data_IF_926366289105
#
_entry.id   IF_926366289105
#
_cell.length_a   1.000
_cell.length_b   1.000
_cell.length_c   1.000
_cell.angle_alpha   90.00
_cell.angle_beta   90.00
_cell.angle_gamma   90.00
#
_symmetry.space_group_name_H-M   'P 1'
#
loop_
_entity.id
_entity.type
_entity.pdbx_description
1 polymer ?
#
# COMPACT_ATOMS: atom_id res chain seq x y z
N UNK A 1 49.52 48.73 8.42
CA UNK A 1 48.97 50.17 8.37
C UNK A 1 49.38 51.50 9.24
N UNK A 2 49.35 52.52 8.64
CA UNK A 2 50.07 53.77 8.99
C UNK A 2 49.14 54.33 9.76
N UNK A 3 49.84 54.31 11.03
CA UNK A 3 49.10 55.03 11.89
C UNK A 3 49.34 56.43 12.42
N UNK A 4 48.14 57.34 12.27
CA UNK A 4 48.49 58.79 12.09
C UNK A 4 48.53 59.01 13.68
N UNK A 5 49.63 59.54 13.41
CA UNK A 5 50.45 59.88 15.42
C UNK A 5 49.18 61.47 15.61
N UNK A 6 48.15 61.33 16.03
CA UNK A 6 47.30 62.13 16.67
C UNK A 6 47.41 63.56 17.80
N UNK A 7 48.71 63.11 18.02
CA UNK A 7 49.62 63.94 18.95
C UNK A 7 50.06 65.56 18.16
N UNK A 8 50.02 65.24 17.26
CA UNK A 8 50.82 66.65 16.29
C UNK A 8 49.79 67.34 16.25
N UNK A 9 50.72 68.52 16.55
CA UNK A 9 49.55 69.80 16.63
C UNK A 9 49.16 70.89 15.51
N UNK A 10 49.74 69.91 14.34
CA UNK A 10 49.30 70.29 12.47
C UNK A 10 49.75 69.38 12.01
N UNK A 11 48.50 68.43 11.87
CA UNK A 11 48.84 67.53 10.71
C UNK A 11 49.16 68.40 9.42
N UNK A 12 50.10 67.77 8.17
CA UNK A 12 50.02 67.99 7.22
C UNK A 12 48.70 67.28 6.23
N UNK A 13 47.81 68.81 5.40
CA UNK A 13 47.09 68.25 4.55
C UNK A 13 47.09 66.94 3.54
N UNK A 14 48.23 67.14 3.09
CA UNK A 14 48.88 65.74 2.37
C UNK A 14 49.14 64.71 3.16
N UNK A 15 49.43 64.49 4.25
CA UNK A 15 49.29 63.42 5.15
C UNK A 15 47.90 62.79 5.42
N UNK A 16 46.85 63.77 5.80
CA UNK A 16 45.79 63.21 6.39
C UNK A 16 44.73 63.08 4.67
N UNK A 17 45.46 63.21 3.27
CA UNK A 17 44.80 62.81 2.12
C UNK A 17 45.46 61.51 1.86
N UNK A 18 46.56 61.39 2.09
CA UNK A 18 47.19 59.75 2.15
C UNK A 18 46.64 58.58 3.14
N UNK A 19 46.53 59.35 4.06
CA UNK A 19 45.91 57.71 4.78
C UNK A 19 43.68 57.83 4.42
N UNK A 20 43.70 58.85 4.23
CA UNK A 20 42.10 59.09 3.60
C UNK A 20 41.83 58.23 2.52
N UNK A 21 42.99 58.63 1.71
CA UNK A 21 42.88 57.19 0.34
C UNK A 21 43.02 55.76 0.68
N UNK A 22 44.29 55.49 1.61
CA UNK A 22 45.04 54.06 2.03
C UNK A 22 43.49 54.13 3.16
N UNK A 23 42.55 54.54 3.56
CA UNK A 23 41.59 53.71 4.56
C UNK A 23 40.32 53.51 3.23
N UNK A 24 40.68 54.64 2.34
CA UNK A 24 39.30 54.09 1.00
C UNK A 24 39.67 52.87 0.20
N UNK A 25 40.90 53.25 -0.16
CA UNK A 25 41.44 51.47 -0.64
C UNK A 25 40.89 50.29 0.40
N UNK A 26 41.66 50.68 1.33
CA UNK A 26 41.01 49.18 2.12
C UNK A 26 39.73 48.86 2.38
N UNK A 27 38.59 50.11 2.63
CA UNK A 27 37.76 49.91 3.00
C UNK A 27 37.03 49.07 1.23
N UNK A 28 36.98 49.79 0.47
CA UNK A 28 36.97 49.15 -1.15
C UNK A 28 37.48 47.75 -1.05
N UNK A 29 38.78 47.45 -0.51
CA UNK A 29 39.07 46.39 -0.70
C UNK A 29 38.54 45.37 0.15
N UNK A 30 38.23 45.38 1.04
CA UNK A 30 37.44 44.91 2.32
C UNK A 30 35.39 44.91 1.39
N UNK A 31 35.25 45.40 0.81
CA UNK A 31 33.84 45.60 0.62
C UNK A 31 33.86 44.85 -0.70
N UNK A 32 35.12 44.31 -1.87
CA UNK A 32 35.04 43.76 -2.55
C UNK A 32 34.56 42.17 -2.26
N UNK A 33 35.50 41.87 -0.94
CA UNK A 33 36.24 40.54 -0.77
C UNK A 33 34.79 40.27 0.17
N UNK A 34 34.22 40.91 0.71
CA UNK A 34 32.48 40.98 1.18
C UNK A 34 31.51 40.51 0.20
N UNK A 35 31.45 41.03 -0.76
CA UNK A 35 31.09 40.63 -2.42
C UNK A 35 30.81 39.67 -3.16
N UNK A 36 32.43 39.31 -2.97
CA UNK A 36 32.71 37.92 -3.49
C UNK A 36 32.43 36.84 -2.64
N UNK A 37 32.55 36.68 -1.40
CA UNK A 37 31.79 35.66 -0.44
C UNK A 37 29.97 36.24 -0.41
N UNK A 38 29.12 36.87 -0.65
CA UNK A 38 28.40 36.89 -1.17
C UNK A 38 28.03 36.33 -1.91
N UNK A 39 28.70 36.60 -3.35
CA UNK A 39 28.21 35.65 -4.63
C UNK A 39 28.31 34.32 -4.48
N UNK A 40 29.63 33.98 -3.84
CA UNK A 40 30.01 32.36 -3.44
C UNK A 40 28.56 31.76 -2.69
N UNK A 41 28.89 32.17 -1.84
CA UNK A 41 27.34 31.75 -0.93
C UNK A 41 25.82 31.72 -1.39
N UNK A 42 25.69 32.80 -2.18
CA UNK A 42 24.66 32.65 -2.94
C UNK A 42 24.16 31.68 -4.00
N UNK A 43 25.64 31.50 -4.31
CA UNK A 43 25.87 30.61 -5.76
C UNK A 43 25.98 29.08 -5.03
N UNK A 44 26.18 28.81 -3.90
CA UNK A 44 25.95 27.71 -3.09
C UNK A 44 24.54 27.14 -2.18
N UNK A 45 23.53 28.50 -1.96
CA UNK A 45 22.51 27.99 -1.41
C UNK A 45 21.50 27.84 -3.33
N UNK A 46 21.96 28.47 -3.98
CA UNK A 46 21.19 27.75 -5.34
C UNK A 46 21.74 26.38 -5.89
N UNK A 47 23.03 26.44 -5.97
CA UNK A 47 23.38 24.63 -5.80
C UNK A 47 22.60 23.60 -4.75
N UNK A 48 22.78 23.83 -3.33
CA UNK A 48 22.49 23.42 -2.22
C UNK A 48 20.53 23.03 -2.73
N UNK A 49 19.61 23.94 -3.11
CA UNK A 49 18.47 24.11 -3.09
C UNK A 49 17.62 22.81 -4.51
N UNK A 50 19.03 23.31 -5.20
CA UNK A 50 18.72 22.57 -6.44
C UNK A 50 18.76 21.14 -6.23
N UNK A 51 19.69 21.04 -5.71
CA UNK A 51 19.96 19.15 -4.75
C UNK A 51 18.98 18.71 -3.92
N UNK A 52 18.60 19.89 -2.65
CA UNK A 52 17.49 19.60 -2.31
C UNK A 52 16.25 18.91 -3.04
N UNK A 53 15.97 19.75 -4.29
CA UNK A 53 14.68 19.68 -4.69
C UNK A 53 14.58 18.22 -5.72
N UNK A 54 15.77 18.01 -5.88
CA UNK A 54 16.31 16.77 -6.76
C UNK A 54 16.17 15.30 -5.85
N UNK A 55 16.60 15.65 -4.33
CA UNK A 55 16.09 14.79 -3.64
C UNK A 55 14.89 14.30 -3.37
N UNK A 56 14.28 15.70 -2.96
CA UNK A 56 12.91 15.73 -2.88
C UNK A 56 11.93 14.75 -3.91
N UNK A 57 12.08 15.07 -4.97
CA UNK A 57 11.47 15.02 -6.47
C UNK A 57 11.64 13.03 -6.41
N UNK A 58 13.04 12.60 -6.32
CA UNK A 58 13.31 11.30 -5.91
C UNK A 58 12.66 10.30 -4.66
N UNK A 59 12.19 11.41 -4.15
CA UNK A 59 11.72 10.55 -2.59
C UNK A 59 10.36 10.77 -3.00
N UNK A 60 9.80 11.67 -3.56
CA UNK A 60 8.44 11.31 -4.21
C UNK A 60 8.01 10.01 -5.07
N UNK A 61 9.26 9.78 -6.13
CA UNK A 61 9.33 8.79 -7.00
C UNK A 61 9.41 7.49 -6.20
N UNK A 62 10.09 7.62 -5.26
CA UNK A 62 9.98 6.07 -4.49
C UNK A 62 9.05 5.98 -3.58
N UNK A 63 8.23 6.91 -3.06
CA UNK A 63 6.74 6.66 -2.27
C UNK A 63 6.45 6.39 -3.43
N UNK A 64 6.11 6.48 -3.99
CA UNK A 64 4.88 6.14 -5.38
C UNK A 64 5.48 5.05 -5.80
N UNK A 65 6.32 4.17 -6.33
CA UNK A 65 6.66 3.30 -6.42
C UNK A 65 6.97 1.84 -5.56
N UNK A 66 6.68 2.68 -4.33
CA UNK A 66 6.63 1.87 -3.06
C UNK A 66 5.09 1.59 -3.45
N UNK A 67 4.55 2.87 -3.07
CA UNK A 67 2.80 2.20 -2.91
C UNK A 67 2.43 1.89 -3.91
N UNK A 68 2.85 2.03 -5.34
CA UNK A 68 2.46 0.73 -6.26
C UNK A 68 2.76 -0.62 -6.05
N UNK A 69 4.07 -0.91 -5.46
CA UNK A 69 4.47 -2.18 -5.34
C UNK A 69 3.31 -2.96 -3.81
N UNK A 70 2.95 -1.95 -2.96
CA UNK A 70 1.91 -2.91 -2.12
C UNK A 70 0.77 -2.73 -2.55
N UNK A 71 -0.01 -2.01 -3.02
CA UNK A 71 -1.33 -2.08 -4.05
C UNK A 71 -1.09 -3.12 -5.09
N UNK A 72 0.03 -3.93 -5.55
CA UNK A 72 0.46 -4.99 -6.53
C UNK A 72 0.26 -6.09 -6.01
N UNK A 73 0.93 -6.06 -4.63
CA UNK A 73 1.47 -6.99 -3.66
C UNK A 73 -0.26 -7.73 -2.76
N UNK A 74 -1.01 -6.66 -3.00
CA UNK A 74 -2.31 -6.77 -2.54
C UNK A 74 -3.27 -7.46 -3.46
N UNK A 75 -3.06 -6.96 -4.38
CA UNK A 75 -4.02 -7.49 -5.56
C UNK A 75 -3.24 -8.84 -6.00
N UNK A 76 -2.10 -9.12 -5.74
CA UNK A 76 -1.81 -10.45 -6.43
C UNK A 76 -2.12 -11.85 -5.24
N UNK A 77 -2.03 -11.31 -3.63
CA UNK A 77 -2.51 -11.90 -2.65
C UNK A 77 -4.10 -12.29 -2.86
N UNK A 78 -4.84 -10.93 -3.09
CA UNK A 78 -6.16 -11.14 -3.42
C UNK A 78 -6.29 -12.30 -4.65
N UNK A 79 -6.25 -12.08 -5.74
CA UNK A 79 -6.00 -12.94 -7.19
C UNK A 79 -5.79 -14.25 -6.78
N UNK A 80 -4.99 -14.62 -5.90
CA UNK A 80 -4.24 -15.92 -5.61
C UNK A 80 -5.13 -16.93 -4.71
N UNK A 81 -5.41 -15.86 -3.71
CA UNK A 81 -6.61 -16.46 -3.02
C UNK A 81 -7.95 -16.61 -3.76
N UNK A 82 -8.23 -15.93 -4.04
CA UNK A 82 -9.83 -16.00 -5.48
C UNK A 82 -9.49 -17.30 -6.09
N UNK A 83 -8.52 -17.39 -7.06
CA UNK A 83 -7.76 -18.84 -7.59
C UNK A 83 -7.63 -20.21 -6.82
N UNK A 84 -7.00 -20.21 -5.47
CA UNK A 84 -6.93 -21.54 -4.70
C UNK A 84 -8.36 -21.67 -4.16
N UNK A 85 -9.12 -20.75 -3.78
CA UNK A 85 -10.93 -20.90 -3.42
C UNK A 85 -11.63 -21.90 -5.19
N UNK A 86 -11.38 -21.30 -5.91
CA UNK A 86 -11.56 -21.27 -7.18
C UNK A 86 -11.35 -23.35 -7.48
N UNK A 87 -10.24 -23.78 -7.39
CA UNK A 87 -9.65 -24.43 -7.76
C UNK A 87 -10.27 -25.27 -6.63
N UNK A 88 -9.76 -25.34 -5.32
CA UNK A 88 -10.43 -26.11 -4.28
C UNK A 88 -12.23 -26.38 -4.33
N UNK A 89 -13.05 -25.39 -4.89
CA UNK A 89 -14.18 -26.05 -5.18
C UNK A 89 -14.39 -26.66 -6.40
N UNK A 90 -13.65 -26.55 -6.86
CA UNK A 90 -13.46 -27.47 -8.60
C UNK A 90 -12.94 -28.69 -8.21
N UNK A 91 -12.05 -28.94 -7.34
CA UNK A 91 -11.89 -30.16 -6.98
C UNK A 91 -12.81 -30.94 -6.19
N UNK A 92 -13.59 -30.38 -5.12
CA UNK A 92 -15.01 -30.78 -4.05
C UNK A 92 -15.98 -31.23 -5.36
N UNK A 93 -16.64 -30.28 -6.55
CA UNK A 93 -17.14 -30.87 -7.54
C UNK A 93 -16.67 -32.08 -8.15
N UNK A 94 -15.29 -32.32 -8.80
CA UNK A 94 -14.69 -33.31 -9.12
C UNK A 94 -14.64 -34.57 -8.14
N UNK A 95 -14.27 -34.14 -6.96
CA UNK A 95 -14.61 -35.71 -6.31
C UNK A 95 -15.85 -36.14 -6.08
N UNK A 96 -17.13 -35.12 -5.73
CA UNK A 96 -18.55 -35.12 -5.66
C UNK A 96 -18.91 -36.19 -6.97
N UNK A 97 -18.70 -35.77 -8.31
CA UNK A 97 -18.54 -36.17 -9.33
C UNK A 97 -17.96 -37.83 -9.36
N UNK A 98 -17.11 -38.33 -9.22
CA UNK A 98 -16.43 -39.19 -8.96
C UNK A 98 -16.72 -40.41 -7.93
N UNK A 99 -17.45 -39.52 -6.67
CA UNK A 99 -18.34 -40.78 -5.87
C UNK A 99 -19.73 -40.81 -6.53
N UNK A 100 -20.57 -40.39 -7.03
CA UNK A 100 -21.33 -40.81 -8.24
C UNK A 100 -20.81 -41.40 -9.42
N UNK A 101 -20.11 -41.45 -9.89
CA UNK A 101 -20.16 -42.67 -10.44
C UNK A 101 -19.55 -44.12 -10.07
N UNK A 102 -18.79 -43.49 -8.61
CA UNK A 102 -18.26 -44.95 -8.08
C UNK A 102 -19.52 -45.45 -7.92
N UNK A 103 -20.27 -44.44 -6.86
CA UNK A 103 -21.89 -45.55 -6.93
C UNK A 103 -22.30 -46.43 -7.71
N UNK A 104 -22.34 -45.79 -8.93
CA UNK A 104 -22.96 -46.46 -10.06
C UNK A 104 -22.14 -47.95 -10.54
N UNK A 105 -21.20 -47.75 -10.34
CA UNK A 105 -20.11 -48.97 -10.22
C UNK A 105 -20.40 -50.45 -8.86
N UNK A 106 -20.58 -49.70 -7.77
CA UNK A 106 -20.53 -50.59 -7.04
C UNK A 106 -22.41 -51.28 -6.89
N UNK A 107 -23.31 -50.50 -7.30
CA UNK A 107 -24.41 -50.94 -8.16
C UNK A 107 -24.74 -51.88 -8.88
N UNK A 108 -23.69 -51.90 -9.86
CA UNK A 108 -23.62 -52.79 -10.93
C UNK A 108 -22.63 -54.23 -10.82
N UNK A 109 -21.36 -54.25 -10.18
CA UNK A 109 -20.88 -55.00 -9.74
C UNK A 109 -20.45 -55.59 -8.34
N UNK A 110 -20.45 -56.93 -7.85
CA UNK A 110 -20.19 -56.97 -6.95
C UNK A 110 -18.31 -56.95 -6.20
N UNK A 111 -19.00 -56.56 -4.69
CA UNK A 111 -17.54 -56.03 -4.00
C UNK A 111 -16.50 -57.11 -3.96
N UNK A 112 -15.54 -55.79 -4.79
CA UNK A 112 -14.24 -57.02 -5.13
C UNK A 112 -13.18 -56.18 -3.60
N UNK A 113 -12.08 -57.01 -3.61
CA UNK A 113 -11.05 -56.20 -3.02
C UNK A 113 -10.16 -54.82 -3.48
N UNK A 114 -10.44 -54.54 -4.77
CA UNK A 114 -9.87 -53.15 -5.70
C UNK A 114 -11.37 -52.32 -5.02
N UNK A 115 -12.88 -52.65 -5.12
CA UNK A 115 -13.23 -51.45 -4.55
C UNK A 115 -13.15 -50.95 -3.20
N UNK A 116 -12.70 -52.58 -2.14
CA UNK A 116 -12.59 -52.18 -0.70
C UNK A 116 -11.61 -50.79 -1.26
N UNK A 117 -10.27 -50.69 -1.95
CA UNK A 117 -8.91 -49.93 -1.59
C UNK A 117 -9.58 -48.73 -2.46
N UNK A 118 -10.26 -48.65 -3.29
CA UNK A 118 -10.86 -46.95 -3.64
C UNK A 118 -11.70 -46.56 -3.29
N UNK A 119 -13.03 -47.44 -2.13
CA UNK A 119 -13.45 -46.57 -1.36
C UNK A 119 -12.43 -45.89 0.18
N UNK A 120 -11.41 -46.51 -0.09
CA UNK A 120 -10.62 -46.48 1.07
C UNK A 120 -9.41 -44.72 0.59
N UNK A 121 -9.24 -44.99 -0.60
CA UNK A 121 -8.88 -43.93 -1.13
C UNK A 121 -10.13 -42.70 -1.24
N UNK A 122 -10.75 -42.77 -1.92
CA UNK A 122 -12.30 -41.69 -1.59
C UNK A 122 -12.24 -40.95 -0.20
N UNK A 123 -12.23 -42.20 0.58
CA UNK A 123 -12.25 -41.65 2.37
C UNK A 123 -11.63 -40.42 2.30
N UNK A 124 -10.29 -40.93 2.17
CA UNK A 124 -8.79 -40.25 2.45
C UNK A 124 -8.77 -38.86 1.55
N UNK A 125 -9.22 -39.01 0.48
CA UNK A 125 -9.69 -37.78 -0.42
C UNK A 125 -10.76 -36.19 -0.06
N UNK A 126 -11.72 -37.26 0.58
CA UNK A 126 -12.68 -36.70 1.21
C UNK A 126 -12.18 -35.51 2.71
N UNK A 127 -11.58 -36.74 3.27
CA UNK A 127 -10.74 -35.98 4.49
C UNK A 127 -9.44 -34.94 4.09
N UNK A 128 -9.06 -35.20 3.30
CA UNK A 128 -7.77 -34.05 3.06
C UNK A 128 -8.38 -33.29 2.31
N UNK A 129 -9.61 -32.74 1.69
CA UNK A 129 -10.42 -32.22 0.95
C UNK A 129 -10.93 -31.10 2.38
N UNK A 130 -11.86 -31.82 3.59
CA UNK A 130 -12.29 -31.04 4.36
C UNK A 130 -11.13 -30.46 5.24
N UNK A 131 -9.79 -31.36 5.45
CA UNK A 131 -8.81 -30.14 5.93
C UNK A 131 -8.15 -28.96 5.50
N UNK A 132 -8.51 -28.67 3.96
CA UNK A 132 -8.01 -28.02 3.49
C UNK A 132 -8.98 -26.65 3.69
N UNK A 133 -10.18 -27.39 4.07
CA UNK A 133 -11.39 -26.30 4.58
C UNK A 133 -10.90 -25.34 5.76
N UNK A 134 -10.39 -25.96 6.65
CA UNK A 134 -10.41 -25.69 7.76
C UNK A 134 -9.26 -24.87 8.38
N UNK A 135 -7.89 -24.72 7.40
CA UNK A 135 -6.59 -24.65 7.08
C UNK A 135 -6.56 -23.17 6.20
N UNK A 136 -7.86 -22.92 5.40
CA UNK A 136 -7.74 -21.50 5.41
C UNK A 136 -8.40 -20.67 5.78
N UNK A 137 -7.34 -19.74 5.58
CA UNK A 137 -7.50 -18.06 6.73
C UNK A 137 -9.01 -17.98 6.35
N UNK A 138 -9.42 -17.11 7.97
CA UNK A 138 -10.70 -16.49 8.37
C UNK A 138 -10.89 -16.07 6.95
N UNK A 139 -12.18 -16.39 6.60
CA UNK A 139 -13.13 -14.94 5.73
C UNK A 139 -13.09 -13.03 6.47
N UNK A 140 -12.77 -12.36 6.04
CA UNK A 140 -13.18 -10.91 7.11
C UNK A 140 -14.59 -10.65 7.04
N UNK A 141 -14.82 -11.79 8.24
CA UNK A 141 -16.50 -11.16 8.29
C UNK A 141 -17.33 -9.88 8.86
N UNK A 142 -18.21 -8.95 7.71
CA UNK A 142 -18.37 -7.89 7.96
C UNK A 142 -19.83 -8.21 8.43
N UNK A 143 -20.36 -7.61 9.53
CA UNK A 143 -21.25 -7.96 10.57
C UNK A 143 -23.02 -7.71 9.96
N UNK A 144 -22.64 -7.74 8.51
CA UNK A 144 -24.05 -7.84 7.81
C UNK A 144 -24.50 -9.21 7.37
N UNK A 145 -23.33 -10.45 7.73
CA UNK A 145 -23.43 -11.53 6.84
C UNK A 145 -24.36 -12.88 7.94
N UNK A 146 -24.48 -12.08 9.27
CA UNK A 146 -25.34 -13.72 10.75
C UNK A 146 -26.77 -13.80 9.84
N UNK A 147 -27.42 -12.83 9.57
CA UNK A 147 -28.66 -12.80 8.68
C UNK A 147 -28.84 -14.03 7.42
N UNK A 148 -27.82 -13.14 6.80
CA UNK A 148 -27.51 -14.05 5.49
C UNK A 148 -27.42 -15.33 5.42
N UNK A 149 -26.65 -15.77 6.11
CA UNK A 149 -25.94 -17.15 6.72
C UNK A 149 -27.38 -17.73 7.32
N UNK A 150 -28.13 -17.49 8.09
CA UNK A 150 -29.35 -17.98 9.07
C UNK A 150 -29.69 -18.37 7.77
N UNK A 151 -30.25 -17.43 6.48
CA UNK A 151 -30.98 -17.79 5.27
C UNK A 151 -30.49 -18.98 4.68
N UNK A 152 -28.98 -18.88 4.26
CA UNK A 152 -28.59 -19.82 3.66
C UNK A 152 -28.72 -20.96 4.36
N UNK A 153 -28.41 -20.73 5.07
CA UNK A 153 -28.16 -22.36 6.62
C UNK A 153 -29.37 -23.05 6.52
N UNK A 154 -30.76 -21.99 6.29
CA UNK A 154 -32.22 -22.61 6.10
C UNK A 154 -32.40 -23.60 4.75
N UNK A 155 -32.14 -22.43 3.75
CA UNK A 155 -31.69 -22.77 2.64
C UNK A 155 -31.36 -24.28 1.73
N UNK A 156 -29.48 -24.20 2.31
CA UNK A 156 -28.94 -25.19 2.30
C UNK A 156 -29.52 -26.19 2.80
N UNK A 157 -30.36 -26.39 3.89
CA UNK A 157 -31.33 -27.53 4.67
C UNK A 157 -32.54 -27.88 3.65
N UNK A 158 -32.84 -26.73 3.05
CA UNK A 158 -33.91 -27.27 2.30
C UNK A 158 -33.09 -28.28 0.64
N UNK A 159 -32.19 -27.86 0.28
CA UNK A 159 -31.51 -28.09 -0.81
C UNK A 159 -30.69 -29.59 -1.21
N UNK A 160 -30.80 -29.95 0.68
CA UNK A 160 -30.26 -31.06 0.87
C UNK A 160 -31.35 -32.10 0.62
N UNK A 161 -32.33 -32.24 0.11
CA UNK A 161 -33.01 -33.19 -0.60
C UNK A 161 -33.21 -32.65 -2.35
N UNK A 162 -32.35 -33.88 -2.87
CA UNK A 162 -31.98 -33.69 -4.11
C UNK A 162 -31.14 -33.05 -4.51
N UNK A 163 -30.01 -33.46 -4.88
CA UNK A 163 -29.17 -32.45 -5.75
C UNK A 163 -28.76 -33.45 -6.96
N UNK A 164 -29.02 -33.26 -8.40
CA UNK A 164 -28.52 -33.86 -9.42
C UNK A 164 -27.37 -33.06 -9.59
N UNK A 165 -26.31 -34.01 -10.44
CA UNK A 165 -24.58 -33.57 -10.54
C UNK A 165 -24.67 -32.28 -11.95
N UNK A 166 -25.79 -32.22 -12.15
CA UNK A 166 -25.72 -30.98 -13.41
C UNK A 166 -26.01 -29.27 -12.36
N UNK A 167 -26.78 -29.86 -11.28
CA UNK A 167 -27.41 -28.89 -10.70
C UNK A 167 -25.75 -28.36 -9.52
N UNK A 168 -25.14 -28.80 -9.52
CA UNK A 168 -23.92 -28.75 -8.67
C UNK A 168 -23.29 -27.81 -9.49
N UNK A 169 -22.92 -28.43 -10.79
CA UNK A 169 -21.99 -27.81 -11.94
C UNK A 169 -22.76 -26.18 -12.23
N UNK A 170 -24.29 -25.72 -11.84
CA UNK A 170 -24.78 -24.30 -12.70
C UNK A 170 -24.22 -23.76 -11.22
N UNK A 171 -24.33 -24.20 -9.86
CA UNK A 171 -23.70 -23.16 -8.87
C UNK A 171 -22.39 -23.26 -8.47
N UNK A 172 -21.45 -23.27 -9.86
CA UNK A 172 -19.83 -23.68 -9.60
C UNK A 172 -19.87 -22.18 -10.44
N UNK A 173 -20.72 -22.30 -11.93
CA UNK A 173 -20.37 -21.51 -12.10
C UNK A 173 -20.71 -20.06 -12.60
N UNK A 174 -21.97 -20.09 -11.20
CA UNK A 174 -22.49 -18.81 -10.88
C UNK A 174 -21.55 -18.48 -9.83
N UNK A 175 -21.26 -19.22 -9.18
CA UNK A 175 -20.22 -18.62 -7.84
C UNK A 175 -18.91 -18.42 -8.67
N UNK A 176 -18.44 -18.60 -9.82
CA UNK A 176 -17.37 -18.22 -10.48
C UNK A 176 -17.57 -16.87 -10.93
N UNK A 177 -18.93 -16.81 -11.36
CA UNK A 177 -18.86 -15.39 -12.20
C UNK A 177 -19.06 -14.60 -10.68
N UNK A 178 -19.64 -14.81 -9.78
CA UNK A 178 -19.80 -13.94 -8.64
C UNK A 178 -18.45 -13.19 -8.16
N UNK A 179 -16.99 -14.44 -8.14
CA UNK A 179 -15.79 -14.16 -7.81
C UNK A 179 -15.13 -13.39 -9.05
N UNK A 180 -15.45 -13.65 -10.04
CA UNK A 180 -14.85 -12.45 -10.97
C UNK A 180 -15.28 -11.36 -11.25
N UNK A 181 -16.70 -10.96 -10.59
CA UNK A 181 -17.33 -9.81 -10.36
C UNK A 181 -16.48 -9.16 -9.35
N UNK A 182 -16.39 -9.71 -8.27
CA UNK A 182 -15.53 -9.62 -7.14
C UNK A 182 -14.02 -8.94 -7.43
N UNK A 183 -13.42 -9.46 -8.29
CA UNK A 183 -12.52 -8.85 -8.49
C UNK A 183 -12.15 -7.94 -9.92
N UNK A 184 -13.29 -7.68 -10.04
CA UNK A 184 -13.92 -6.62 -11.54
C UNK A 184 -14.08 -5.39 -10.49
N UNK A 185 -14.55 -5.58 -9.67
CA UNK A 185 -15.23 -4.27 -8.72
C UNK A 185 -13.87 -4.29 -7.37
N UNK A 186 -13.04 -4.97 -7.72
CA UNK A 186 -11.80 -4.44 -6.73
C UNK A 186 -10.84 -3.45 -7.18
N UNK A 187 -11.06 -1.81 -6.82
CA UNK A 187 -10.49 -0.70 -7.24
C UNK A 187 -9.58 -0.46 -6.24
N UNK A 188 -8.01 -0.37 -6.47
CA UNK A 188 -7.19 -0.25 -5.96
C UNK A 188 -6.57 0.99 -5.16
N UNK A 189 -7.36 1.93 -6.27
CA UNK A 189 -7.07 3.73 -5.71
C UNK A 189 -7.85 3.83 -4.69
N UNK A 190 -9.08 3.54 -4.22
CA UNK A 190 -10.40 3.55 -3.58
C UNK A 190 -9.80 2.73 -2.46
N UNK A 191 -9.36 2.19 -2.25
CA UNK A 191 -8.81 1.35 -1.29
C UNK A 191 -7.62 2.27 -0.99
N UNK A 192 -6.37 3.10 -1.52
CA UNK A 192 -5.51 3.40 -1.24
C UNK A 192 -5.75 5.03 -0.63
N UNK A 193 -7.07 5.27 -0.91
CA UNK A 193 -8.04 6.89 -0.87
C UNK A 193 -8.85 6.61 0.71
N UNK A 194 -9.29 5.22 0.34
CA UNK A 194 -9.88 4.80 2.49
C UNK A 194 -8.61 4.85 3.09
N UNK A 195 -6.88 4.32 2.91
CA UNK A 195 -6.09 3.92 4.16
C UNK A 195 -5.65 5.48 4.22
N UNK A 196 -5.30 6.46 3.62
CA UNK A 196 -5.04 8.18 3.92
C UNK A 196 -6.54 8.87 4.61
N UNK A 197 -7.70 8.17 4.57
CA UNK A 197 -8.83 8.69 5.55
C UNK A 197 -9.08 8.29 6.29
N UNK A 198 -8.55 7.05 6.86
CA UNK A 198 -8.55 6.50 7.89
C UNK A 198 -7.68 6.39 9.00
N UNK A 199 -6.72 6.62 8.95
CA UNK A 199 -5.41 6.47 9.83
C UNK A 199 -4.52 7.78 10.04
N UNK A 200 -4.38 8.95 10.49
CA UNK A 200 -4.17 9.56 11.44
C UNK A 200 -2.34 10.66 10.16
N UNK A 201 -2.97 10.86 9.58
CA UNK A 201 -1.79 11.56 8.23
C UNK A 201 -2.54 12.61 6.95
N UNK A 202 -2.47 14.10 7.71
CA UNK A 202 -2.38 14.79 6.83
C UNK A 202 -4.09 14.88 5.86
N UNK A 203 -4.69 15.37 6.45
CA UNK A 203 -6.46 15.38 5.65
C UNK A 203 -5.99 17.20 4.65
N UNK A 204 -5.14 16.81 3.53
CA UNK A 204 -5.57 17.95 3.15
C UNK A 204 -6.74 18.81 2.96
N UNK A 205 -7.84 18.60 2.95
CA UNK A 205 -9.15 19.10 3.34
C UNK A 205 -8.83 20.01 4.51
N UNK A 206 -8.58 19.03 5.74
CA UNK A 206 -8.19 19.81 6.75
C UNK A 206 -7.11 20.91 7.45
N UNK A 207 -5.73 20.75 6.33
CA UNK A 207 -5.03 21.25 6.09
C UNK A 207 -5.48 23.04 5.35
N UNK A 208 -6.30 22.69 4.69
CA UNK A 208 -6.88 24.08 3.75
C UNK A 208 -7.71 24.60 4.29
N UNK A 209 -8.78 23.71 5.53
CA UNK A 209 -9.60 24.54 6.24
C UNK A 209 -9.36 24.04 7.60
N UNK A 210 -8.38 24.29 8.33
CA UNK A 210 -8.34 24.08 9.64
C UNK A 210 -8.86 24.30 10.60
N UNK A 211 -9.59 23.54 11.53
CA UNK A 211 -10.49 23.62 12.47
C UNK A 211 -10.29 24.10 14.16
N UNK A 212 -8.75 23.72 13.84
CA UNK A 212 -7.92 23.90 15.26
C UNK A 212 -7.41 25.05 15.55
N UNK A 213 -7.22 25.93 16.42
CA UNK A 213 -6.73 27.04 16.68
C UNK A 213 -4.98 27.29 16.62
N UNK A 214 -4.76 28.43 15.93
CA UNK A 214 -3.33 29.06 15.36
C UNK A 214 -2.19 28.68 16.81
N UNK A 215 -2.62 28.87 17.84
CA UNK A 215 -2.03 28.35 19.19
C UNK A 215 -1.91 26.73 19.56
N UNK A 216 -2.96 26.20 18.88
CA UNK A 216 -3.03 24.56 19.33
C UNK A 216 -1.82 24.49 18.71
N UNK A 217 -1.62 24.73 17.01
CA UNK A 217 -1.12 24.04 16.02
C UNK A 217 0.45 24.50 15.84
N UNK A 218 0.91 25.86 16.72
CA UNK A 218 2.24 25.97 17.30
C UNK A 218 2.81 25.11 18.57
N UNK A 219 1.60 24.73 19.52
CA UNK A 219 2.25 23.97 20.76
C UNK A 219 3.57 22.95 20.56
N UNK A 220 3.12 22.04 19.57
CA UNK A 220 4.26 20.98 19.34
C UNK A 220 5.48 21.60 18.35
N UNK A 221 5.39 22.72 18.44
CA UNK A 221 6.66 23.53 17.42
C UNK A 221 7.69 24.18 18.56
N UNK A 222 7.11 24.18 19.88
CA UNK A 222 8.31 24.65 20.79
C UNK A 222 7.98 24.22 21.67
#
# INVERSE_FOLDING_TARGET
MEEIDLSKKSLSSDEVRQYIESLRRNYEKSLSEQKDRIFELREQIKELESKLEAYRSRGRQINQALLAAVAKAEELEQAAKIKYDMEIKGLKMFHAKWLSYYRKIIEKYPIDDNLVKIARFNKKMSDALDLIETESPPKPITKTEEQQVQDAIQAAKAQAKKTDPDDISLQYESEKERLTQTKKAWNPLENIKKYYDSKAAFSLEEALHPTESLEEILKDLL
#
